data_IF_791919902333
#
_entry.id   IF_791919902333
#
_cell.length_a   1.000
_cell.length_b   1.000
_cell.length_c   1.000
_cell.angle_alpha   90.00
_cell.angle_beta   90.00
_cell.angle_gamma   90.00
#
_symmetry.space_group_name_H-M   'P 1'
#
loop_
_entity.id
_entity.type
_entity.pdbx_description
1 polymer ?
#
# COMPACT_ATOMS: atom_id res chain seq x y z
N UNK A 1 26.77 20.50 -39.63
CA UNK A 1 25.91 20.31 -38.32
C UNK A 1 24.71 20.04 -38.51
N UNK A 2 24.24 18.71 -38.71
CA UNK A 2 22.64 18.64 -38.61
C UNK A 2 22.00 17.80 -37.29
N UNK A 3 21.14 18.24 -36.19
CA UNK A 3 20.52 17.71 -35.83
C UNK A 3 19.81 16.01 -36.52
N UNK A 4 19.88 15.16 -35.90
CA UNK A 4 18.70 14.13 -35.99
C UNK A 4 17.85 14.38 -35.02
N UNK A 5 16.21 14.32 -35.47
CA UNK A 5 15.20 14.19 -34.46
C UNK A 5 14.85 13.20 -34.15
N UNK A 6 13.45 12.97 -33.24
CA UNK A 6 12.46 12.06 -32.73
C UNK A 6 13.44 10.79 -31.74
N UNK A 7 12.52 10.36 -30.67
CA UNK A 7 12.04 9.36 -30.30
C UNK A 7 10.88 10.40 -29.01
N UNK A 8 9.72 10.15 -29.71
CA UNK A 8 8.81 9.71 -28.46
C UNK A 8 8.43 8.73 -27.71
N UNK A 9 9.27 8.64 -26.64
CA UNK A 9 9.10 7.49 -25.85
C UNK A 9 7.33 8.54 -24.84
N UNK A 10 6.38 7.55 -25.69
CA UNK A 10 4.97 7.30 -24.84
C UNK A 10 5.01 6.88 -23.24
N UNK A 11 5.45 7.71 -22.50
CA UNK A 11 5.43 7.86 -20.99
C UNK A 11 4.11 7.09 -20.33
N UNK A 12 4.03 5.57 -20.86
CA UNK A 12 2.96 4.65 -20.17
C UNK A 12 3.28 4.82 -18.62
N UNK A 13 2.53 5.62 -18.27
CA UNK A 13 2.61 5.60 -16.47
C UNK A 13 2.16 4.71 -16.39
N UNK A 14 3.07 3.38 -15.34
CA UNK A 14 2.72 2.32 -14.88
C UNK A 14 2.01 2.29 -13.62
N UNK A 15 1.14 2.03 -12.68
CA UNK A 15 0.46 2.24 -11.48
C UNK A 15 1.19 1.02 -10.87
N UNK A 16 1.68 1.58 -9.84
CA UNK A 16 1.85 0.50 -8.52
C UNK A 16 0.48 -0.28 -8.01
N UNK A 17 0.61 -1.90 -6.98
CA UNK A 17 -0.42 -2.61 -7.15
C UNK A 17 0.11 -3.57 -5.97
N UNK A 18 -1.19 -4.09 -5.35
CA UNK A 18 -1.10 -5.31 -4.36
C UNK A 18 -1.00 -6.44 -5.14
N UNK A 19 0.16 -7.50 -4.42
CA UNK A 19 0.81 -8.60 -5.21
C UNK A 19 -0.26 -10.09 -4.34
N UNK A 20 0.21 -10.87 -4.99
CA UNK A 20 0.58 -12.02 -4.45
C UNK A 20 1.90 -13.01 -4.40
N UNK A 21 2.46 -13.38 -3.63
CA UNK A 21 4.03 -13.43 -3.79
C UNK A 21 3.79 -15.13 -3.86
N UNK A 22 3.88 -15.63 -4.78
CA UNK A 22 3.87 -16.73 -5.17
C UNK A 22 4.95 -17.16 -6.22
N UNK A 23 6.04 -18.37 -6.25
CA UNK A 23 7.28 -18.24 -6.68
C UNK A 23 7.36 -17.52 -8.14
N UNK A 24 6.60 -18.04 -9.23
CA UNK A 24 6.59 -17.21 -10.46
C UNK A 24 5.79 -17.21 -11.41
N UNK A 25 4.23 -16.31 -10.73
CA UNK A 25 3.10 -15.54 -11.18
C UNK A 25 2.20 -14.81 -10.76
N UNK A 26 2.81 -13.46 -10.48
CA UNK A 26 2.39 -12.05 -10.12
C UNK A 26 1.24 -12.25 -11.24
N UNK A 27 -0.07 -12.50 -10.49
CA UNK A 27 -1.37 -12.23 -11.47
C UNK A 27 -2.47 -12.39 -11.02
N UNK A 28 -2.67 -11.82 -9.65
CA UNK A 28 -4.33 -11.30 -9.08
C UNK A 28 -4.30 -10.44 -7.85
N UNK A 29 -5.00 -9.38 -8.28
CA UNK A 29 -5.10 -8.06 -7.32
C UNK A 29 -6.11 -8.41 -6.66
N UNK A 30 -6.11 -9.18 -4.99
CA UNK A 30 -7.10 -9.19 -4.12
C UNK A 30 -7.86 -8.17 -4.09
N UNK A 31 -7.15 -7.05 -4.05
CA UNK A 31 -8.23 -5.41 -3.27
C UNK A 31 -9.43 -5.57 -4.40
N UNK A 32 -10.64 -5.29 -3.63
CA UNK A 32 -11.93 -5.26 -4.15
C UNK A 32 -12.11 -3.73 -4.03
N UNK A 33 -12.10 -3.02 -2.68
CA UNK A 33 -12.70 -1.87 -3.00
C UNK A 33 -12.00 -1.21 -1.86
N UNK A 34 -12.05 0.09 -2.16
CA UNK A 34 -11.15 1.22 -0.94
C UNK A 34 -12.58 2.28 -0.74
N UNK A 35 -13.00 2.14 0.40
CA UNK A 35 -13.67 3.71 0.82
C UNK A 35 -13.31 4.73 1.87
N UNK A 36 -13.61 5.78 1.61
CA UNK A 36 -12.09 6.65 2.59
C UNK A 36 -13.57 7.63 3.00
N UNK A 37 -13.41 7.76 4.00
CA UNK A 37 -14.12 8.62 4.54
C UNK A 37 -13.08 9.34 5.62
N UNK A 38 -13.47 10.99 5.22
CA UNK A 38 -12.53 11.75 5.48
C UNK A 38 -13.63 13.11 6.12
N UNK A 39 -13.01 13.40 7.98
CA UNK A 39 -13.89 14.42 8.23
C UNK A 39 -12.86 15.24 8.33
N UNK A 40 -12.72 16.62 7.82
CA UNK A 40 -12.21 17.77 7.91
C UNK A 40 -12.66 18.77 9.35
N UNK A 41 -11.85 18.74 10.25
CA UNK A 41 -12.23 20.25 11.47
C UNK A 41 -11.09 20.99 11.38
N UNK A 42 -11.58 22.54 10.60
CA UNK A 42 -10.11 23.65 10.57
C UNK A 42 -9.07 22.78 9.68
N UNK A 43 -8.16 22.92 9.72
CA UNK A 43 -6.49 22.27 9.18
C UNK A 43 -6.76 21.21 9.48
N UNK A 44 -7.19 20.10 10.17
CA UNK A 44 -6.84 18.69 10.41
C UNK A 44 -7.92 17.79 10.16
N UNK A 45 -7.47 17.02 9.56
CA UNK A 45 -8.47 15.95 9.08
C UNK A 45 -8.16 14.44 9.87
N UNK A 46 -9.64 13.45 10.10
CA UNK A 46 -9.48 12.23 10.34
C UNK A 46 -9.96 11.62 9.08
N UNK A 47 -9.40 10.32 8.95
CA UNK A 47 -9.21 9.72 7.83
C UNK A 47 -9.68 8.37 7.92
N UNK A 48 -10.75 7.65 7.75
CA UNK A 48 -10.82 6.66 7.83
C UNK A 48 -10.72 5.95 6.28
N UNK A 49 -9.60 4.65 6.30
CA UNK A 49 -9.46 4.00 5.08
C UNK A 49 -10.23 2.74 5.03
N UNK A 50 -11.18 1.83 5.04
CA UNK A 50 -11.45 0.87 4.31
C UNK A 50 -11.04 -0.03 3.43
N UNK A 51 -11.22 -1.04 3.24
CA UNK A 51 -9.65 -1.75 2.05
C UNK A 51 -10.23 -3.53 2.13
N UNK A 52 -11.03 -3.57 0.98
CA UNK A 52 -11.72 -5.34 1.08
C UNK A 52 -10.77 -6.00 0.25
N UNK A 53 -10.49 -6.84 0.50
CA UNK A 53 -9.63 -8.11 -0.42
C UNK A 53 -10.60 -9.28 -0.57
N UNK A 54 -10.53 -10.17 -1.59
CA UNK A 54 -10.83 -11.70 -1.27
C UNK A 54 -9.73 -11.99 -2.10
N UNK A 55 -9.59 -13.47 -1.53
CA UNK A 55 -8.51 -15.06 -1.85
C UNK A 55 -9.76 -15.76 -3.13
N UNK A 56 -9.44 -15.36 -3.83
CA UNK A 56 -10.39 -16.44 -5.09
C UNK A 56 -9.73 -17.89 -5.18
N UNK A 57 -8.63 -17.76 -4.95
CA UNK A 57 -7.74 -18.89 -5.29
C UNK A 57 -8.12 -20.19 -4.12
N UNK A 58 -7.74 -21.37 -4.30
CA UNK A 58 -8.09 -22.88 -3.34
C UNK A 58 -7.06 -22.98 -2.35
N UNK A 59 -5.78 -21.86 -2.29
CA UNK A 59 -4.88 -22.05 -1.31
C UNK A 59 -5.07 -20.86 -0.45
N UNK A 60 -4.53 -20.48 0.68
CA UNK A 60 -3.99 -19.34 1.69
C UNK A 60 -3.18 -18.31 0.61
N UNK A 61 -4.07 -17.35 0.95
CA UNK A 61 -2.79 -16.01 0.37
C UNK A 61 -1.92 -15.16 1.22
N UNK A 62 -0.93 -14.54 0.66
CA UNK A 62 -0.33 -13.15 1.33
C UNK A 62 -0.37 -12.75 0.35
N UNK A 63 -0.63 -11.31 1.12
CA UNK A 63 -0.43 -10.12 0.16
C UNK A 63 0.18 -8.96 0.60
N UNK A 64 0.52 -7.98 0.12
CA UNK A 64 1.72 -7.20 0.17
C UNK A 64 1.17 -5.76 -0.55
N UNK A 65 0.75 -4.78 0.45
CA UNK A 65 0.40 -3.90 -0.38
C UNK A 65 0.96 -1.84 -0.36
N UNK A 66 1.83 -1.95 -1.32
CA UNK A 66 2.37 -0.63 -0.28
C UNK A 66 1.53 0.17 -0.89
N UNK A 67 1.05 1.69 -0.09
CA UNK A 67 0.69 2.46 -0.42
C UNK A 67 1.02 3.88 0.17
N UNK A 68 0.71 4.68 -0.85
CA UNK A 68 1.03 6.28 0.56
C UNK A 68 -0.12 6.74 0.84
N UNK A 69 0.53 7.13 1.98
CA UNK A 69 0.08 8.00 2.98
C UNK A 69 0.19 10.07 2.66
N UNK A 70 -0.24 10.71 3.38
CA UNK A 70 0.01 12.25 2.98
C UNK A 70 1.19 12.09 3.75
N UNK A 71 2.15 13.36 3.94
CA UNK A 71 3.60 13.30 4.14
C UNK A 71 3.37 13.99 5.98
N UNK A 72 2.16 14.39 6.20
CA UNK A 72 2.08 14.72 7.61
C UNK A 72 0.69 13.53 8.41
N UNK A 73 0.46 12.69 8.11
CA UNK A 73 -0.30 11.44 8.23
C UNK A 73 -0.05 10.82 9.40
N UNK A 74 -0.65 10.73 10.53
CA UNK A 74 0.04 9.52 11.18
C UNK A 74 -0.86 8.77 11.32
N UNK A 75 -0.52 7.32 11.29
CA UNK A 75 -1.25 6.15 11.19
C UNK A 75 -1.88 5.53 13.15
N UNK A 76 -2.88 5.61 13.67
CA UNK A 76 -3.09 5.44 15.23
C UNK A 76 -3.77 4.31 15.26
N UNK A 77 -4.94 3.89 14.00
CA UNK A 77 -5.56 2.48 14.18
C UNK A 77 -5.65 1.31 12.88
N UNK A 78 -5.72 0.55 13.54
CA UNK A 78 -5.53 -0.62 12.33
C UNK A 78 -6.23 -1.85 12.92
N UNK A 79 -7.35 -2.39 12.18
CA UNK A 79 -8.31 -3.55 12.11
C UNK A 79 -8.60 -4.41 11.00
N UNK A 80 -8.42 -5.12 11.22
CA UNK A 80 -8.42 -6.51 10.29
C UNK A 80 -9.99 -7.17 10.45
N UNK A 81 -10.97 -7.31 9.87
CA UNK A 81 -12.27 -8.07 9.81
C UNK A 81 -12.13 -9.03 9.27
N UNK A 82 -12.03 -10.18 9.64
CA UNK A 82 -12.34 -11.75 9.09
C UNK A 82 -14.10 -11.90 8.99
N UNK A 83 -14.31 -12.75 8.41
CA UNK A 83 -15.75 -13.27 8.53
C UNK A 83 -16.36 -13.89 9.84
N UNK A 84 -15.13 -14.19 11.05
CA UNK A 84 -15.65 -14.79 12.12
C UNK A 84 -15.25 -13.61 13.18
N UNK A 85 -14.75 -12.77 12.60
CA UNK A 85 -13.53 -12.11 14.03
C UNK A 85 -12.98 -10.97 13.54
N UNK A 86 -12.72 -10.11 14.72
CA UNK A 86 -12.02 -9.18 14.31
C UNK A 86 -10.75 -9.14 15.05
N UNK A 87 -9.60 -8.60 14.54
CA UNK A 87 -8.11 -8.85 14.96
C UNK A 87 -7.73 -6.94 15.51
N UNK A 88 -7.43 -6.67 16.11
CA UNK A 88 -7.17 -5.04 16.57
C UNK A 88 -5.61 -4.99 16.03
N UNK A 89 -4.62 -3.94 15.43
CA UNK A 89 -3.57 -3.88 15.26
C UNK A 89 -3.25 -2.74 16.39
N UNK A 90 -2.11 -3.49 17.40
CA UNK A 90 -1.29 -2.93 17.88
C UNK A 90 -0.07 -2.05 17.74
N UNK A 91 0.21 -0.66 18.07
CA UNK A 91 1.37 -0.17 17.66
C UNK A 91 2.54 -0.35 18.64
N UNK A 92 3.58 -0.97 18.19
CA UNK A 92 4.92 -1.54 18.25
C UNK A 92 5.95 -0.74 17.60
N UNK A 93 7.21 -0.73 17.99
CA UNK A 93 8.58 -0.60 17.54
C UNK A 93 8.28 -1.56 16.34
N UNK A 94 9.08 -1.11 15.21
CA UNK A 94 9.10 -2.48 13.96
C UNK A 94 9.63 -3.30 14.14
N UNK A 95 10.56 -3.97 14.67
CA UNK A 95 11.23 -5.34 14.91
C UNK A 95 10.33 -6.02 16.05
N UNK A 96 9.88 -5.46 17.12
CA UNK A 96 9.00 -6.36 17.33
C UNK A 96 7.32 -6.49 17.18
N UNK A 97 7.31 -5.46 16.06
CA UNK A 97 5.85 -5.84 15.39
C UNK A 97 6.18 -6.73 14.18
N UNK A 98 7.27 -7.07 13.66
CA UNK A 98 7.83 -7.73 12.68
C UNK A 98 7.56 -9.58 13.28
N UNK A 99 8.42 -9.32 14.24
CA UNK A 99 8.73 -10.66 15.60
C UNK A 99 7.39 -11.11 15.70
N UNK A 100 6.27 -10.67 15.79
CA UNK A 100 5.21 -10.87 16.61
C UNK A 100 4.46 -11.07 15.22
N UNK A 101 4.84 -10.53 13.67
CA UNK A 101 3.86 -10.97 12.81
C UNK A 101 4.18 -12.27 12.30
N UNK A 102 5.94 -12.63 12.04
CA UNK A 102 6.70 -13.62 11.59
C UNK A 102 6.09 -14.72 12.36
N UNK A 103 6.27 -15.17 14.02
CA UNK A 103 5.40 -15.73 14.98
C UNK A 103 4.12 -16.08 14.52
N UNK A 104 3.17 -15.26 14.44
CA UNK A 104 2.08 -15.67 13.84
C UNK A 104 1.66 -16.44 12.42
N UNK A 105 2.70 -15.81 11.25
CA UNK A 105 2.78 -16.56 10.12
C UNK A 105 2.91 -17.90 10.27
N UNK A 106 4.37 -18.31 11.46
CA UNK A 106 4.62 -19.35 11.45
C UNK A 106 3.67 -20.42 11.93
N UNK A 107 2.58 -20.19 13.03
CA UNK A 107 1.98 -20.47 13.35
C UNK A 107 0.50 -21.21 12.62
N UNK A 108 0.55 -20.35 11.25
CA UNK A 108 -0.51 -20.56 10.22
C UNK A 108 -2.04 -19.89 10.73
N UNK A 109 -1.54 -18.43 11.13
CA UNK A 109 -2.40 -17.55 11.63
C UNK A 109 -2.75 -16.63 10.56
N UNK A 110 -4.02 -16.50 10.27
CA UNK A 110 -3.95 -14.54 9.75
C UNK A 110 -3.46 -13.70 10.33
N UNK A 111 -2.74 -12.91 10.16
CA UNK A 111 -1.95 -11.80 10.74
C UNK A 111 -2.02 -10.42 9.90
N UNK A 112 -1.90 -9.52 10.06
CA UNK A 112 -1.11 -8.51 9.50
C UNK A 112 -0.28 -7.37 10.24
N UNK A 113 0.53 -7.20 9.29
CA UNK A 113 1.56 -5.67 9.77
C UNK A 113 1.35 -4.68 8.77
N UNK A 114 1.39 -3.77 9.81
CA UNK A 114 1.63 -2.18 8.67
C UNK A 114 3.16 -1.84 8.94
N UNK A 115 3.72 -1.23 8.38
CA UNK A 115 5.03 -0.76 8.55
C UNK A 115 5.05 0.59 7.62
N UNK A 116 5.55 1.71 8.43
CA UNK A 116 6.21 3.08 7.78
C UNK A 116 7.33 2.64 7.10
N UNK A 117 7.63 2.62 5.70
CA UNK A 117 9.04 2.51 5.03
C UNK A 117 9.25 3.99 5.10
N UNK A 118 8.60 4.85 4.66
CA UNK A 118 9.26 6.32 4.26
C UNK A 118 8.29 7.66 5.08
N UNK A 119 8.34 8.89 5.56
CA UNK A 119 7.13 9.74 5.84
C UNK A 119 5.99 9.32 4.66
N UNK A 120 5.73 9.00 3.82
CA UNK A 120 4.65 9.19 2.78
C UNK A 120 4.86 7.52 1.99
N UNK A 121 5.48 6.50 2.67
CA UNK A 121 5.28 5.34 2.13
C UNK A 121 4.91 3.88 3.41
N UNK A 122 3.81 3.49 3.43
CA UNK A 122 3.48 2.75 3.85
C UNK A 122 3.30 0.82 3.26
N UNK A 123 3.70 0.27 4.03
CA UNK A 123 3.79 -1.29 3.17
C UNK A 123 2.58 -1.77 4.22
N UNK A 124 1.68 -2.99 3.85
CA UNK A 124 0.71 -3.56 4.62
C UNK A 124 0.74 -5.13 4.22
N UNK A 125 1.18 -5.66 5.21
CA UNK A 125 1.76 -7.47 5.00
C UNK A 125 -0.09 -8.18 5.60
N UNK A 126 -0.36 -8.68 4.95
CA UNK A 126 -1.51 -9.89 5.07
C UNK A 126 -0.86 -11.47 5.18
N UNK A 127 -0.95 -12.07 5.88
CA UNK A 127 -0.52 -13.65 5.70
C UNK A 127 -2.08 -14.30 6.18
N UNK A 128 -1.77 -15.64 5.58
CA UNK A 128 -2.67 -16.77 5.58
C UNK A 128 -4.26 -15.93 5.46
N UNK A 129 -4.52 -15.53 4.87
CA UNK A 129 -5.98 -15.36 4.26
C UNK A 129 -6.36 -16.46 3.24
N UNK A 130 -7.67 -17.35 4.22
CA UNK A 130 -7.92 -18.56 3.83
C UNK A 130 -8.40 -18.82 2.06
N UNK A 131 -8.23 -19.84 1.66
CA UNK A 131 -9.09 -19.48 -0.13
C UNK A 131 -10.56 -19.58 0.41
N UNK A 132 -11.64 -18.42 -1.01
CA UNK A 132 -12.45 -17.84 -1.12
C UNK A 132 -12.91 -16.89 0.26
N UNK A 133 -11.95 -16.62 0.95
CA UNK A 133 -11.67 -15.49 2.37
C UNK A 133 -12.14 -14.00 2.37
N UNK A 134 -13.50 -13.32 2.22
CA UNK A 134 -12.80 -11.98 2.19
C UNK A 134 -12.50 -11.26 3.43
N UNK A 135 -11.81 -10.63 3.79
CA UNK A 135 -11.16 -10.11 4.43
C UNK A 135 -11.62 -8.12 4.38
N UNK A 136 -11.67 -7.76 5.61
CA UNK A 136 -11.57 -6.09 5.46
C UNK A 136 -10.76 -5.42 6.70
N UNK A 137 -9.60 -4.77 5.97
CA UNK A 137 -8.92 -3.68 6.86
C UNK A 137 -9.09 -2.18 6.68
N UNK A 138 -9.18 -1.68 7.83
CA UNK A 138 -9.50 -0.01 8.13
C UNK A 138 -7.93 0.24 8.71
N UNK A 139 -8.01 1.13 8.14
CA UNK A 139 -6.77 2.21 8.50
C UNK A 139 -7.31 3.77 9.18
N UNK A 140 -7.06 4.15 10.70
CA UNK A 140 -7.18 5.34 10.84
C UNK A 140 -6.48 6.11 10.77
N UNK A 141 -6.26 7.58 10.65
CA UNK A 141 -5.34 8.35 10.64
C UNK A 141 -5.38 9.80 11.01
N UNK A 142 -4.70 10.55 11.05
CA UNK A 142 -4.76 11.91 11.39
C UNK A 142 -3.65 12.67 9.89
N UNK A 143 -4.24 14.00 9.69
CA UNK A 143 -3.31 14.51 8.74
C UNK A 143 -3.79 15.96 8.99
N UNK A 144 -2.81 16.71 8.48
CA UNK A 144 -3.08 18.38 8.56
C UNK A 144 -2.67 18.89 7.15
N UNK A 145 -3.82 19.40 7.03
CA UNK A 145 -4.14 19.89 5.76
C UNK A 145 -3.13 21.35 5.70
N UNK A 146 -2.48 21.09 4.53
CA UNK A 146 -1.95 22.55 3.64
C UNK A 146 -2.54 23.99 3.41
N UNK A 147 -2.33 24.84 4.01
CA UNK A 147 -3.05 25.71 3.44
C UNK A 147 -2.50 26.89 2.36
N UNK A 148 -2.87 26.60 1.27
CA UNK A 148 -2.54 27.53 -0.27
C UNK A 148 -3.23 28.32 -0.70
N UNK A 149 -2.93 29.38 -1.20
CA UNK A 149 -3.74 29.91 -1.53
C UNK A 149 -5.43 30.21 -1.52
N UNK A 150 -5.28 30.30 -0.05
CA UNK A 150 -6.83 31.30 0.13
C UNK A 150 -7.38 29.52 1.07
N UNK A 151 -6.81 28.26 0.42
CA UNK A 151 -7.82 26.91 1.17
C UNK A 151 -7.53 26.21 1.77
N UNK A 152 -7.98 25.31 2.28
CA UNK A 152 -7.12 24.17 2.70
C UNK A 152 -7.12 22.75 1.51
N UNK A 153 -6.43 22.31 1.13
CA UNK A 153 -6.25 20.82 0.14
C UNK A 153 -5.81 19.65 1.32
N UNK A 154 -6.90 19.24 0.63
CA UNK A 154 -7.13 17.54 1.33
C UNK A 154 -6.87 16.95 -0.19
N UNK A 155 -6.04 16.29 0.56
CA UNK A 155 -5.39 14.86 -0.64
C UNK A 155 -5.42 13.55 0.06
N UNK A 156 -6.03 12.75 -0.93
CA UNK A 156 -6.36 11.28 -0.81
C UNK A 156 -4.98 10.69 -1.78
N UNK A 157 -4.12 10.00 -1.54
CA UNK A 157 -2.84 9.40 -2.23
C UNK A 157 -3.87 8.09 -2.42
N UNK A 158 -3.55 7.57 -4.09
CA UNK A 158 -3.93 6.07 -4.46
C UNK A 158 -2.97 5.08 -5.31
N UNK A 159 -2.43 6.31 -5.33
CA UNK A 159 -0.79 4.76 -5.85
C UNK A 159 0.54 5.92 -5.61
N UNK A 160 1.66 4.62 -4.94
CA UNK A 160 3.08 4.82 -5.30
C UNK A 160 3.19 5.02 -6.42
N UNK A 161 3.61 6.31 -7.48
CA UNK A 161 4.08 6.62 -8.92
C UNK A 161 5.83 6.24 -8.26
N UNK A 162 6.17 5.80 -9.83
CA UNK A 162 7.63 5.14 -9.89
C UNK A 162 8.56 6.20 -9.54
N UNK A 163 9.50 5.99 -8.61
CA UNK A 163 10.23 6.78 -7.70
C UNK A 163 11.76 7.04 -8.86
N UNK A 164 12.49 7.55 -8.51
CA UNK A 164 13.70 7.44 -9.54
C UNK A 164 14.72 7.21 -8.18
N UNK A 165 15.09 6.08 -8.75
CA UNK A 165 16.40 5.36 -7.66
C UNK A 165 17.93 5.47 -8.74
N UNK A 166 18.69 6.51 -7.94
CA UNK A 166 19.97 6.47 -8.45
C UNK A 166 20.89 5.64 -7.68
N UNK A 167 22.28 5.56 -8.31
CA UNK A 167 22.94 4.53 -7.46
C UNK A 167 23.37 3.62 -8.88
N UNK A 168 23.92 2.93 -8.30
CA UNK A 168 24.69 1.07 -9.08
C UNK A 168 23.92 0.16 -8.04
N UNK A 169 23.44 -0.42 -8.87
CA UNK A 169 22.85 -1.60 -8.02
C UNK A 169 23.56 -2.51 -6.67
N UNK A 170 23.37 -3.19 -5.63
CA UNK A 170 24.30 -3.35 -4.88
C UNK A 170 23.60 -5.36 -4.88
N UNK A 171 22.53 -5.52 -5.29
CA UNK A 171 22.22 -6.91 -5.41
C UNK A 171 20.98 -7.06 -6.70
N UNK A 172 20.20 -8.07 -6.78
CA UNK A 172 19.26 -8.12 -7.25
C UNK A 172 17.72 -7.72 -7.53
N UNK A 173 17.94 -7.06 -5.92
CA UNK A 173 16.60 -6.84 -5.12
C UNK A 173 16.10 -5.70 -5.91
N UNK A 174 17.16 -4.40 -6.60
CA UNK A 174 17.06 -3.52 -7.18
C UNK A 174 17.21 -1.86 -6.35
N UNK A 175 17.82 -2.88 -5.23
CA UNK A 175 18.20 -2.05 -4.06
C UNK A 175 19.50 -0.94 -4.23
N UNK A 176 20.04 -0.40 -4.20
CA UNK A 176 21.43 0.90 -5.03
C UNK A 176 22.05 0.86 -3.07
N UNK A 177 23.51 1.42 -3.96
CA UNK A 177 24.39 2.04 -3.09
C UNK A 177 23.98 3.58 -2.71
N UNK A 178 23.18 4.60 -3.20
CA UNK A 178 22.54 5.68 -2.92
C UNK A 178 21.31 5.05 -2.06
N UNK A 179 20.20 4.26 -2.56
CA UNK A 179 18.86 3.90 -2.06
C UNK A 179 19.11 2.90 -1.58
N UNK A 180 19.48 2.40 -0.51
CA UNK A 180 19.81 0.95 -0.27
C UNK A 180 18.03 0.17 0.04
N UNK A 181 17.32 0.81 0.47
CA UNK A 181 15.93 0.48 0.77
C UNK A 181 14.86 0.36 -0.84
N UNK A 182 15.27 0.47 -1.76
CA UNK A 182 14.85 0.84 -3.05
C UNK A 182 13.31 -0.48 -3.39
N UNK A 183 13.73 -1.86 -2.78
CA UNK A 183 12.82 -2.68 -3.15
C UNK A 183 11.61 -2.16 -2.04
N UNK A 184 11.93 -1.59 -1.47
CA UNK A 184 10.65 -1.29 -0.13
C UNK A 184 10.00 -0.27 -0.15
N UNK A 185 10.17 0.46 -1.31
CA UNK A 185 9.31 2.13 -1.24
C UNK A 185 9.09 1.48 -2.75
N UNK A 186 9.47 0.90 -3.61
CA UNK A 186 9.26 0.99 -5.26
C UNK A 186 8.18 -0.33 -5.39
N UNK A 187 6.93 0.15 -5.77
CA UNK A 187 5.97 -1.01 -5.81
C UNK A 187 6.04 -1.71 -6.86
N UNK A 188 6.39 -3.47 -7.11
CA UNK A 188 6.23 -4.08 -8.50
C UNK A 188 5.34 -3.35 -9.25
N UNK A 189 5.52 -3.73 -10.78
CA UNK A 189 4.72 -2.73 -11.48
C UNK A 189 4.04 -3.44 -12.49
N UNK A 190 2.56 -3.73 -12.65
CA UNK A 190 1.64 -4.16 -12.98
C UNK A 190 1.54 -3.69 -14.52
N UNK A 191 2.22 -4.82 -15.40
CA UNK A 191 1.87 -4.84 -16.86
C UNK A 191 1.06 -3.72 -17.15
N UNK A 192 1.03 -3.16 -18.56
CA UNK A 192 0.62 -2.14 -19.13
C UNK A 192 -1.22 -2.89 -19.74
N UNK A 193 -1.06 -3.85 -19.92
CA UNK A 193 -2.32 -4.63 -20.53
C UNK A 193 -2.75 -5.46 -19.32
N UNK A 194 -2.53 -5.34 -18.06
CA UNK A 194 -3.52 -5.89 -16.97
C UNK A 194 -3.88 -4.49 -16.19
N UNK A 195 -4.95 -4.52 -16.21
CA UNK A 195 -6.08 -3.18 -15.05
C UNK A 195 -6.35 -3.94 -13.26
N UNK A 196 -5.70 -3.37 -12.87
CA UNK A 196 -6.65 -3.27 -11.25
C UNK A 196 -7.79 -3.15 -11.58
N UNK A 197 -9.09 -3.83 -10.99
CA UNK A 197 -10.48 -3.96 -11.10
C UNK A 197 -10.59 -3.03 -9.88
N UNK A 198 -10.13 -2.83 -9.24
CA UNK A 198 -10.64 -2.47 -7.97
C UNK A 198 -11.51 -0.71 -7.83
N UNK A 199 -12.17 -0.38 -7.08
CA UNK A 199 -13.09 0.88 -7.32
C UNK A 199 -13.37 1.72 -5.94
N UNK A 200 -12.97 3.03 -5.81
CA UNK A 200 -12.71 3.89 -4.72
C UNK A 200 -14.18 4.59 -4.68
N UNK A 201 -14.59 4.32 -3.19
CA UNK A 201 -15.76 5.67 -3.18
C UNK A 201 -14.85 6.62 -2.01
N UNK A 202 -15.29 7.86 -2.26
CA UNK A 202 -14.10 8.73 -1.44
C UNK A 202 -15.86 9.75 -0.71
N UNK A 203 -16.09 9.88 0.86
CA UNK A 203 -16.50 10.97 1.26
C UNK A 203 -16.26 11.77 2.17
N UNK A 204 -16.43 12.84 2.16
CA UNK A 204 -15.26 14.11 2.62
C UNK A 204 -16.62 14.89 3.68
N UNK A 205 -16.44 15.19 4.95
CA UNK A 205 -17.83 15.77 5.88
C UNK A 205 -16.92 16.75 6.63
#
# INVERSE_FOLDING_TARGET
MPMPTHALLCSKQLLGGLYVNEEEEHSVFPLKHTEVYAKITGHMSRVEVTQTFDNPFSEPLEAVYIFPLPDEAAVDEMEIKLSDRIIEGNIKKREDAQTIYEQACSQGRTAGLLEQERDNIFTQSLAHIKPGEQIEVTLRYTDQLQFQGGNYEFVFPMVVGPRFIPGTPIDESGDTDCVPDASRITPPLIPPDMRSGHDIGVTID
#
